data_IF_976064204020
#
_entry.id   IF_976064204020
#
_cell.length_a   1.000
_cell.length_b   1.000
_cell.length_c   1.000
_cell.angle_alpha   90.00
_cell.angle_beta   90.00
_cell.angle_gamma   90.00
#
_symmetry.space_group_name_H-M   'P 1'
#
loop_
_entity.id
_entity.type
_entity.pdbx_description
1 polymer ?
#
# COMPACT_ATOMS: atom_id res chain seq x y z
N UNK A 1 -26.56 45.58 3.50
CA UNK A 1 -25.34 45.22 4.02
C UNK A 1 -25.07 44.14 4.82
N UNK A 2 -24.51 43.59 4.14
CA UNK A 2 -24.51 41.89 5.40
C UNK A 2 -23.12 42.56 6.58
N UNK A 3 -23.44 42.64 7.43
CA UNK A 3 -22.44 42.56 8.80
C UNK A 3 -21.54 41.40 8.96
N UNK A 4 -20.47 41.43 8.37
CA UNK A 4 -19.87 40.44 8.95
C UNK A 4 -19.56 40.21 9.85
N UNK A 5 -19.76 38.77 10.24
CA UNK A 5 -19.76 38.59 12.03
C UNK A 5 -18.43 38.46 12.91
N UNK A 6 -19.18 39.73 13.55
CA UNK A 6 -17.76 39.76 14.66
C UNK A 6 -16.84 38.56 14.82
N UNK A 7 -15.58 38.56 15.12
CA UNK A 7 -14.79 37.59 15.30
C UNK A 7 -15.09 37.78 16.92
N UNK A 8 -15.34 36.30 17.00
CA UNK A 8 -15.59 35.39 18.69
C UNK A 8 -17.23 35.82 19.01
N UNK A 9 -18.14 35.71 18.03
CA UNK A 9 -19.60 35.86 18.34
C UNK A 9 -19.71 34.66 17.75
N UNK A 10 -19.56 33.88 18.94
CA UNK A 10 -20.24 32.35 19.04
C UNK A 10 -20.11 32.26 20.42
N UNK A 11 -21.40 30.82 20.65
CA UNK A 11 -21.34 30.79 21.91
C UNK A 11 -20.31 30.29 23.04
N UNK A 12 -20.81 31.18 24.18
CA UNK A 12 -19.37 30.68 25.41
C UNK A 12 -19.97 29.91 26.06
N UNK A 13 -21.25 30.09 26.76
CA UNK A 13 -21.27 29.28 27.92
C UNK A 13 -22.49 27.77 27.05
N UNK A 14 -22.22 26.61 28.22
CA UNK A 14 -22.54 25.36 27.48
C UNK A 14 -24.18 25.74 27.64
N UNK A 15 -24.79 25.40 25.87
CA UNK A 15 -26.37 25.61 26.12
C UNK A 15 -26.70 26.90 25.54
N UNK A 16 -26.05 27.98 25.58
CA UNK A 16 -26.06 29.03 24.94
C UNK A 16 -26.40 29.10 23.40
N UNK A 17 -27.25 29.71 22.60
CA UNK A 17 -27.88 29.34 21.00
C UNK A 17 -27.58 30.30 20.77
N UNK A 18 -26.28 30.53 19.85
CA UNK A 18 -26.27 32.01 18.92
C UNK A 18 -26.55 31.16 17.50
N UNK A 19 -27.44 32.17 16.82
CA UNK A 19 -27.69 31.84 15.46
C UNK A 19 -26.96 32.81 14.35
N UNK A 20 -26.16 32.46 13.26
CA UNK A 20 -25.99 33.61 11.97
C UNK A 20 -27.29 34.23 11.38
N UNK A 21 -26.79 35.43 11.56
CA UNK A 21 -27.84 36.34 10.89
C UNK A 21 -28.11 36.27 9.32
N UNK A 22 -27.48 35.38 8.76
CA UNK A 22 -28.10 34.85 7.36
C UNK A 22 -28.92 33.75 7.50
N UNK A 23 -30.05 33.53 6.79
CA UNK A 23 -30.95 32.19 6.33
C UNK A 23 -30.81 32.07 4.87
N UNK A 24 -30.80 30.61 4.54
CA UNK A 24 -30.45 30.34 3.51
C UNK A 24 -31.64 29.24 3.17
N UNK A 25 -33.31 29.30 2.44
CA UNK A 25 -34.18 28.57 2.18
C UNK A 25 -34.77 27.89 3.65
N UNK A 26 -34.83 29.29 4.54
CA UNK A 26 -35.78 28.52 5.76
C UNK A 26 -34.82 27.88 6.89
N UNK A 27 -33.53 27.67 6.55
CA UNK A 27 -32.51 27.36 7.08
C UNK A 27 -31.40 28.25 7.69
N UNK A 28 -31.05 28.49 8.95
CA UNK A 28 -30.14 29.45 9.82
C UNK A 28 -29.25 28.05 10.77
N UNK A 29 -27.67 29.21 10.34
CA UNK A 29 -26.50 27.76 11.48
C UNK A 29 -26.10 28.58 12.16
N UNK A 30 -26.02 27.19 13.43
CA UNK A 30 -25.34 27.75 15.08
C UNK A 30 -24.19 28.11 15.15
N UNK A 31 -23.75 29.21 15.59
CA UNK A 31 -22.50 29.79 15.81
C UNK A 31 -21.71 29.21 16.77
N UNK A 32 -21.60 27.91 16.80
CA UNK A 32 -20.66 27.33 18.33
C UNK A 32 -19.56 26.97 18.43
N UNK A 33 -18.92 27.03 19.52
CA UNK A 33 -17.73 26.61 19.40
C UNK A 33 -17.45 25.02 19.21
N UNK A 34 -16.30 24.82 18.39
CA UNK A 34 -16.29 23.51 17.83
C UNK A 34 -15.35 22.56 19.16
N UNK A 35 -16.51 21.30 19.48
CA UNK A 35 -15.84 20.35 20.78
C UNK A 35 -14.44 20.08 20.76
N UNK A 36 -13.89 19.90 21.97
CA UNK A 36 -12.41 20.57 22.30
C UNK A 36 -11.99 18.60 22.31
N UNK A 37 -12.78 17.83 22.12
CA UNK A 37 -12.91 16.05 21.93
C UNK A 37 -12.24 16.19 20.14
N UNK A 38 -13.23 16.96 19.34
CA UNK A 38 -12.49 17.46 17.92
C UNK A 38 -11.04 17.66 17.75
N UNK A 39 -11.56 19.36 18.32
CA UNK A 39 -9.78 19.49 17.92
C UNK A 39 -8.63 18.63 18.36
N UNK A 40 -9.14 17.58 19.77
CA UNK A 40 -7.67 17.13 20.22
C UNK A 40 -7.88 15.96 18.99
N UNK A 41 -8.36 15.68 18.28
CA UNK A 41 -8.17 14.63 17.33
C UNK A 41 -7.85 15.59 16.07
N UNK A 42 -8.00 16.27 15.71
CA UNK A 42 -7.84 16.75 14.85
C UNK A 42 -6.16 17.54 14.94
N UNK A 43 -5.70 17.95 15.40
CA UNK A 43 -4.56 18.44 16.25
C UNK A 43 -3.28 16.98 16.18
N UNK A 44 -4.26 16.04 16.52
CA UNK A 44 -3.26 14.62 16.57
C UNK A 44 -3.02 14.50 15.73
N UNK A 45 -3.80 13.99 14.49
CA UNK A 45 -3.71 13.86 13.38
C UNK A 45 -2.82 14.30 12.43
N UNK A 46 -3.02 15.97 12.54
CA UNK A 46 -1.21 16.55 12.26
C UNK A 46 -0.39 16.42 13.12
N UNK A 47 0.23 15.97 14.35
CA UNK A 47 1.46 15.50 15.04
C UNK A 47 1.60 14.70 14.60
N UNK A 48 0.23 13.39 14.21
CA UNK A 48 1.27 12.55 13.83
C UNK A 48 1.40 12.12 12.41
N UNK A 49 0.66 12.96 11.54
CA UNK A 49 1.21 13.27 10.28
C UNK A 49 2.88 13.38 10.23
N UNK A 50 2.82 14.79 11.25
CA UNK A 50 4.36 15.31 10.76
C UNK A 50 5.32 14.10 11.20
N UNK A 51 4.97 13.32 12.45
CA UNK A 51 6.17 12.57 13.20
C UNK A 51 5.80 11.35 12.05
N UNK A 52 4.87 10.75 11.36
CA UNK A 52 5.06 9.74 10.59
C UNK A 52 6.02 10.18 9.41
N UNK A 53 5.89 11.13 8.88
CA UNK A 53 6.66 11.99 7.88
C UNK A 53 8.28 11.72 8.17
N UNK A 54 8.71 12.55 9.36
CA UNK A 54 10.16 12.29 9.33
C UNK A 54 10.39 10.60 10.11
N UNK A 55 9.70 9.82 10.92
CA UNK A 55 9.68 8.65 10.69
C UNK A 55 9.90 7.99 9.62
N UNK A 56 9.32 7.97 8.40
CA UNK A 56 9.26 7.39 7.43
C UNK A 56 10.81 8.05 6.40
N UNK A 57 10.77 9.10 6.25
CA UNK A 57 11.70 9.60 5.16
C UNK A 57 13.24 10.04 5.52
N UNK A 58 13.15 10.62 6.81
CA UNK A 58 14.27 10.95 7.61
C UNK A 58 14.92 10.37 8.24
N UNK A 59 14.61 8.96 8.54
CA UNK A 59 15.31 7.87 9.62
C UNK A 59 15.30 6.80 8.81
N UNK A 60 16.10 5.91 9.67
CA UNK A 60 15.77 4.79 8.64
C UNK A 60 14.95 3.56 9.74
N UNK A 61 14.67 4.10 10.75
CA UNK A 61 13.90 3.31 11.56
C UNK A 61 12.57 2.79 10.66
N UNK A 62 11.84 3.01 9.77
CA UNK A 62 11.12 2.34 9.16
C UNK A 62 11.40 1.67 7.68
N UNK A 63 11.11 0.43 7.50
CA UNK A 63 11.44 0.32 6.10
C UNK A 63 10.47 0.28 5.59
N UNK A 64 10.74 0.86 3.74
CA UNK A 64 10.11 1.72 2.98
C UNK A 64 9.36 0.03 2.32
N UNK A 65 8.14 -0.15 1.41
CA UNK A 65 7.75 -1.38 1.06
C UNK A 65 8.60 -1.67 -0.06
N UNK A 66 9.24 -1.26 -1.00
CA UNK A 66 10.58 -1.77 -1.63
C UNK A 66 11.49 -2.35 -0.93
N UNK A 67 12.17 -1.67 0.03
CA UNK A 67 13.12 -2.52 0.79
C UNK A 67 12.16 -3.87 1.38
N UNK A 68 10.83 -3.59 1.76
CA UNK A 68 10.93 -5.02 2.37
C UNK A 68 10.20 -6.60 1.14
N UNK A 69 9.98 -5.88 0.04
CA UNK A 69 9.49 -6.76 -1.45
C UNK A 69 11.13 -6.95 -1.61
N UNK A 70 11.91 -6.07 -2.19
CA UNK A 70 13.40 -6.20 -2.63
C UNK A 70 14.01 -7.42 -2.08
N UNK A 71 13.75 -7.16 -0.37
CA UNK A 71 14.37 -8.28 0.55
C UNK A 71 14.30 -9.79 0.64
N UNK A 72 12.61 -10.01 0.22
CA UNK A 72 11.75 -10.89 0.23
C UNK A 72 12.23 -11.48 -1.62
N UNK A 73 12.00 -10.59 -2.35
CA UNK A 73 12.55 -11.61 -3.65
C UNK A 73 13.94 -11.86 -3.99
N UNK A 74 15.04 -10.93 -3.04
CA UNK A 74 16.62 -11.38 -3.02
C UNK A 74 16.77 -13.03 -2.35
N UNK A 75 15.55 -13.25 -1.23
CA UNK A 75 15.85 -14.54 -0.50
C UNK A 75 14.77 -15.56 -1.05
N UNK A 76 14.01 -15.32 -1.92
CA UNK A 76 13.31 -16.61 -2.91
C UNK A 76 14.44 -16.44 -3.72
N UNK A 77 15.05 -15.69 -4.80
CA UNK A 77 15.90 -15.89 -5.95
C UNK A 77 17.01 -16.85 -5.65
N UNK A 78 17.54 -16.06 -4.01
CA UNK A 78 18.77 -16.89 -3.35
C UNK A 78 18.72 -18.71 -3.27
N UNK A 79 17.20 -18.69 -2.41
CA UNK A 79 17.08 -20.26 -2.50
C UNK A 79 16.65 -21.11 -4.30
N UNK A 80 16.42 -20.27 -4.87
CA UNK A 80 15.85 -20.70 -6.00
C UNK A 80 17.29 -21.16 -6.94
N UNK A 81 18.13 -20.33 -7.10
CA UNK A 81 19.37 -20.28 -7.42
C UNK A 81 20.47 -21.37 -6.91
N UNK A 82 19.90 -21.40 -5.48
CA UNK A 82 20.79 -22.63 -4.85
C UNK A 82 20.35 -24.11 -5.58
N UNK A 83 19.34 -24.27 -5.59
CA UNK A 83 18.42 -25.42 -6.15
C UNK A 83 18.70 -25.72 -7.63
N UNK A 84 18.57 -24.38 -8.75
CA UNK A 84 19.19 -24.35 -10.01
C UNK A 84 20.42 -24.98 -9.62
N UNK A 85 21.59 -24.80 -9.19
CA UNK A 85 22.83 -24.93 -8.86
C UNK A 85 22.80 -25.87 -8.51
N UNK A 86 22.35 -26.91 -8.13
CA UNK A 86 22.30 -28.30 -7.63
C UNK A 86 21.91 -29.36 -8.76
N UNK A 87 20.68 -28.66 -9.73
CA UNK A 87 20.04 -29.16 -10.38
C UNK A 87 21.08 -29.61 -11.67
N UNK A 88 21.34 -28.23 -12.07
CA UNK A 88 22.98 -28.16 -13.04
C UNK A 88 23.55 -29.08 -12.80
N UNK A 89 24.39 -28.75 -11.65
CA UNK A 89 25.60 -29.83 -11.59
C UNK A 89 24.97 -31.33 -12.29
N UNK A 90 24.14 -31.73 -11.64
CA UNK A 90 23.63 -33.46 -12.55
C UNK A 90 23.30 -33.31 -13.52
N UNK A 91 22.96 -32.21 -14.09
CA UNK A 91 22.18 -32.30 -15.20
C UNK A 91 22.93 -32.40 -16.65
N UNK A 92 22.83 -33.48 -17.37
CA UNK A 92 23.82 -34.09 -18.70
C UNK A 92 23.05 -34.35 -19.46
N UNK A 93 23.64 -34.56 -21.15
CA UNK A 93 22.37 -34.99 -22.24
C UNK A 93 21.49 -36.45 -22.14
N UNK A 94 22.15 -36.84 -21.15
CA UNK A 94 21.91 -38.54 -20.68
C UNK A 94 20.80 -38.17 -19.91
N UNK A 95 20.61 -37.27 -18.77
CA UNK A 95 19.36 -37.53 -18.26
C UNK A 95 18.32 -36.52 -18.62
N UNK A 96 18.69 -35.26 -19.51
CA UNK A 96 17.79 -34.23 -19.77
C UNK A 96 16.75 -34.88 -20.78
N UNK A 97 17.37 -35.69 -22.13
CA UNK A 97 16.60 -35.96 -23.15
C UNK A 97 16.54 -37.55 -23.20
N UNK A 98 17.48 -38.49 -22.24
CA UNK A 98 16.71 -39.64 -22.14
C UNK A 98 16.23 -40.26 -21.06
N UNK A 99 15.91 -39.40 -19.87
CA UNK A 99 15.72 -39.66 -18.82
C UNK A 99 14.01 -38.60 -18.57
N UNK A 100 14.47 -37.38 -18.49
CA UNK A 100 13.49 -36.38 -18.12
C UNK A 100 12.48 -35.77 -19.29
N UNK A 101 12.68 -35.83 -20.66
CA UNK A 101 12.29 -35.33 -21.42
C UNK A 101 11.15 -37.20 -22.09
N UNK A 102 11.00 -38.34 -21.26
CA UNK A 102 10.54 -39.27 -21.07
C UNK A 102 9.62 -39.28 -19.94
N UNK A 103 10.00 -38.54 -19.34
CA UNK A 103 9.18 -38.67 -17.99
C UNK A 103 7.53 -37.67 -18.02
N UNK A 104 6.25 -38.21 -17.93
CA UNK A 104 5.30 -37.80 -18.54
C UNK A 104 5.15 -36.11 -17.40
N UNK A 105 5.47 -36.35 -16.22
CA UNK A 105 5.49 -35.66 -15.32
C UNK A 105 5.91 -34.24 -15.05
N UNK A 106 7.37 -35.01 -15.98
CA UNK A 106 7.96 -33.24 -16.00
C UNK A 106 7.90 -32.89 -16.96
N UNK A 107 7.48 -33.02 -18.25
CA UNK A 107 7.26 -32.92 -19.61
C UNK A 107 5.86 -32.00 -19.25
N UNK A 108 4.90 -32.37 -18.48
CA UNK A 108 3.58 -31.80 -18.06
C UNK A 108 3.56 -30.37 -17.34
N UNK A 109 4.82 -30.49 -16.11
CA UNK A 109 5.62 -29.44 -15.62
C UNK A 109 6.21 -28.45 -16.59
N UNK A 110 6.35 -29.12 -17.70
CA UNK A 110 7.33 -28.02 -18.32
C UNK A 110 6.63 -27.46 -19.37
N UNK A 111 5.05 -27.79 -19.83
CA UNK A 111 4.23 -26.95 -20.44
C UNK A 111 3.58 -26.04 -19.97
N UNK A 112 3.74 -25.73 -18.62
CA UNK A 112 3.20 -24.59 -18.09
C UNK A 112 4.48 -23.59 -18.08
N UNK A 113 5.82 -24.10 -17.69
CA UNK A 113 6.80 -22.59 -18.12
C UNK A 113 6.91 -22.52 -19.66
N UNK A 114 6.53 -23.64 -20.64
CA UNK A 114 6.34 -23.24 -22.29
C UNK A 114 5.67 -22.59 -22.55
N UNK A 115 4.13 -22.57 -22.10
CA UNK A 115 3.21 -21.51 -22.05
C UNK A 115 3.20 -20.04 -22.18
N UNK A 116 4.20 -20.18 -20.75
CA UNK A 116 4.54 -18.75 -20.17
C UNK A 116 5.23 -17.94 -20.88
N UNK A 117 6.29 -18.73 -21.48
CA UNK A 117 7.79 -18.14 -22.30
C UNK A 117 7.97 -18.37 -23.36
N UNK A 118 7.67 -19.21 -23.84
CA UNK A 118 7.86 -19.96 -25.48
C UNK A 118 6.88 -19.77 -26.58
N UNK A 119 5.57 -19.63 -26.11
CA UNK A 119 4.54 -19.68 -26.67
C UNK A 119 4.35 -19.13 -27.86
N UNK A 120 4.11 -17.42 -27.07
CA UNK A 120 4.38 -16.12 -27.63
C UNK A 120 5.30 -16.49 -29.23
N UNK A 121 6.37 -16.78 -29.65
CA UNK A 121 7.00 -16.93 -30.66
C UNK A 121 6.91 -18.02 -31.30
N UNK A 122 6.86 -20.00 -30.33
CA UNK A 122 7.06 -20.77 -31.19
C UNK A 122 5.14 -21.48 -31.40
N UNK A 123 4.42 -20.93 -30.98
CA UNK A 123 2.88 -21.12 -31.01
C UNK A 123 2.33 -21.93 -29.77
N UNK A 124 1.33 -22.06 -29.75
CA UNK A 124 0.46 -22.96 -28.31
C UNK A 124 0.23 -24.16 -28.94
N UNK A 125 0.39 -24.67 -30.27
CA UNK A 125 0.35 -25.69 -30.26
C UNK A 125 1.52 -27.13 -30.45
#
# INVERSE_FOLDING_TARGET
MSQEPKRGHFAKEKGEVILREHEFDGIQEYDQKLPNWWLFTFYGAVVFSIVAWVLYYQTDLLRSDHDIITGQISSIQAAKNAELEKTLASLDDATLVHQWAADPSLVAAGEATYLTNCSACHAAD
#
